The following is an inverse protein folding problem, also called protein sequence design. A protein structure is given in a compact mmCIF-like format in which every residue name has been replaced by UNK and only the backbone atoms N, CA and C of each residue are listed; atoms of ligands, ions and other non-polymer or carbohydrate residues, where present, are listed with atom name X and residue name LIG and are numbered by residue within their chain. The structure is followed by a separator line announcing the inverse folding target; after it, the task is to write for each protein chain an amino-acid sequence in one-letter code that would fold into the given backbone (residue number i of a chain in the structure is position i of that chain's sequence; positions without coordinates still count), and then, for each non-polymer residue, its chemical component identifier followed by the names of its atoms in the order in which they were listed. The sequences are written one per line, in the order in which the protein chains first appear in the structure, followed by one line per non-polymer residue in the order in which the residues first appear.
data_IF_839066645909
#
_entry.id   IF_839066645909
#
_cell.length_a   1.000
_cell.length_b   1.000
_cell.length_c   1.000
_cell.angle_alpha   90.00
_cell.angle_beta   90.00
_cell.angle_gamma   90.00
#
_symmetry.space_group_name_H-M   'P 1'
#
loop_
_entity.id
_entity.type
_entity.pdbx_description
1 polymer ?
#
# COMPACT_ATOMS: atom_id res chain seq x y z
N UNK A 1 4.07 21.81 7.08
CA UNK A 1 4.62 20.47 7.29
C UNK A 1 4.30 19.44 7.55
N UNK A 2 3.95 18.47 7.14
CA UNK A 2 5.04 17.43 6.56
C UNK A 2 5.66 17.44 7.85
N UNK A 3 5.11 15.97 8.63
CA UNK A 3 5.51 15.32 10.36
C UNK A 3 5.49 16.66 10.99
N UNK A 4 4.45 16.74 11.94
CA UNK A 4 4.08 17.25 12.95
C UNK A 4 5.18 17.71 13.82
N UNK A 5 6.20 16.21 14.01
CA UNK A 5 7.04 16.28 14.99
C UNK A 5 8.29 16.08 14.49
N UNK A 6 8.81 16.37 12.73
CA UNK A 6 9.58 15.58 11.82
C UNK A 6 10.36 14.37 12.29
N UNK A 7 9.50 13.28 12.55
CA UNK A 7 9.79 11.77 13.28
C UNK A 7 8.82 10.63 12.26
N UNK A 8 9.34 10.21 12.26
CA UNK A 8 8.54 8.74 11.03
C UNK A 8 8.20 8.05 12.34
N UNK A 9 6.92 8.02 12.57
CA UNK A 9 6.49 7.11 13.61
C UNK A 9 6.54 5.51 13.24
N UNK A 10 6.78 4.78 14.22
CA UNK A 10 6.94 2.97 13.88
C UNK A 10 6.52 2.60 15.37
N UNK A 11 5.62 1.64 15.18
CA UNK A 11 5.02 0.89 16.04
C UNK A 11 6.34 0.03 16.63
N UNK A 12 6.43 -0.15 17.99
CA UNK A 12 7.42 -0.60 18.31
C UNK A 12 8.64 -0.60 17.97
N UNK A 13 9.31 -2.02 17.73
CA UNK A 13 10.78 -2.27 17.48
C UNK A 13 10.32 -1.93 15.97
N UNK A 14 9.16 -2.10 15.06
CA UNK A 14 8.96 -2.41 13.53
C UNK A 14 9.57 -4.23 13.36
N UNK A 15 9.57 -4.98 14.21
CA UNK A 15 10.25 -6.08 13.87
C UNK A 15 9.67 -7.23 12.85
N UNK A 16 8.05 -6.57 12.84
CA UNK A 16 6.94 -7.37 12.75
C UNK A 16 6.91 -7.24 10.87
N UNK A 17 6.44 -8.42 10.43
CA UNK A 17 6.39 -8.29 8.86
C UNK A 17 5.38 -8.06 8.21
N UNK A 18 5.20 -7.17 6.81
CA UNK A 18 4.30 -7.00 6.46
C UNK A 18 4.47 -7.37 4.99
N UNK A 19 3.83 -7.77 4.36
CA UNK A 19 3.40 -7.82 2.42
C UNK A 19 2.97 -6.41 2.28
N UNK A 20 3.81 -5.90 1.03
CA UNK A 20 3.39 -4.93 0.15
C UNK A 20 3.22 -4.92 -1.21
N UNK A 21 2.17 -4.45 -1.60
CA UNK A 21 2.16 -4.15 -3.15
C UNK A 21 1.41 -2.74 -3.26
N UNK A 22 2.00 -2.63 -4.67
CA UNK A 22 1.57 -1.01 -5.26
C UNK A 22 0.07 -1.10 -5.73
N UNK A 23 -0.96 -0.32 -5.64
CA UNK A 23 -2.33 -0.31 -6.08
C UNK A 23 -2.07 -0.25 -7.66
N UNK A 24 -1.21 0.39 -8.47
CA UNK A 24 -1.00 0.04 -9.76
C UNK A 24 -0.61 -1.56 -10.27
N UNK A 25 -0.39 -2.05 -9.58
CA UNK A 25 0.58 -3.89 -9.66
C UNK A 25 -0.80 -4.14 -9.37
N UNK A 26 -1.99 -3.78 -8.12
CA UNK A 26 -3.05 -4.69 -7.80
C UNK A 26 -3.96 -4.54 -8.64
N UNK A 27 -4.52 -3.20 -9.42
CA UNK A 27 -5.11 -3.04 -10.80
C UNK A 27 -4.27 -3.69 -11.97
N UNK A 28 -3.25 -3.43 -12.11
CA UNK A 28 -2.86 -4.47 -13.51
C UNK A 28 -2.92 -5.81 -13.43
N UNK A 29 -3.05 -6.47 -12.05
CA UNK A 29 -3.15 -8.01 -11.86
C UNK A 29 -4.65 -8.42 -12.04
N UNK A 30 -5.22 -7.25 -11.36
CA UNK A 30 -7.54 -7.53 -11.87
C UNK A 30 -7.50 -7.73 -13.51
N UNK A 31 -6.50 -6.84 -14.28
CA UNK A 31 -6.58 -6.97 -15.58
C UNK A 31 -5.95 -7.86 -15.87
N UNK A 32 -4.75 -8.64 -15.85
CA UNK A 32 -4.53 -9.61 -16.19
C UNK A 32 -4.96 -11.08 -16.01
N UNK A 33 -5.82 -11.05 -14.72
CA UNK A 33 -6.62 -11.92 -13.81
C UNK A 33 -7.70 -12.06 -14.80
N UNK A 34 -8.53 -11.16 -15.74
CA UNK A 34 -9.92 -11.22 -16.34
C UNK A 34 -9.84 -11.17 -18.18
N UNK A 35 -8.19 -11.39 -17.85
CA UNK A 35 -7.70 -11.88 -19.27
C UNK A 35 -7.21 -13.36 -19.87
N UNK A 36 -7.00 -13.62 -18.23
CA UNK A 36 -6.32 -15.14 -18.32
C UNK A 36 -7.77 -15.84 -18.82
N UNK A 37 -6.80 -16.95 -19.18
CA UNK A 37 -7.38 -18.79 -19.59
C UNK A 37 -8.26 -19.20 -18.22
N UNK A 38 -8.99 -19.33 -18.33
CA UNK A 38 -10.54 -19.87 -17.34
C UNK A 38 -9.67 -21.06 -16.62
N UNK A 39 -9.00 -21.92 -16.99
CA UNK A 39 -8.38 -23.32 -16.81
C UNK A 39 -6.90 -23.24 -15.50
N UNK A 40 -6.75 -21.52 -15.95
CA UNK A 40 -5.63 -20.88 -15.03
C UNK A 40 -6.06 -20.49 -13.99
N UNK A 41 -7.38 -19.72 -13.60
CA UNK A 41 -8.10 -18.97 -12.43
C UNK A 41 -9.22 -19.77 -11.65
N UNK A 42 -9.60 -20.40 -13.08
CA UNK A 42 -11.20 -20.99 -12.31
C UNK A 42 -10.16 -21.45 -10.42
N UNK A 43 -11.41 -21.15 -9.83
CA UNK A 43 -11.73 -21.65 -8.31
C UNK A 43 -10.15 -21.33 -7.53
N UNK A 44 -9.28 -20.90 -8.05
CA UNK A 44 -7.55 -20.45 -7.54
C UNK A 44 -8.10 -18.99 -6.57
N UNK A 45 -6.96 -18.95 -5.69
CA UNK A 45 -6.89 -18.29 -4.37
C UNK A 45 -5.27 -17.65 -4.78
N UNK A 46 -4.88 -16.48 -5.41
CA UNK A 46 -4.12 -15.71 -5.16
C UNK A 46 -3.82 -14.86 -4.54
N UNK A 47 -2.57 -14.88 -3.40
CA UNK A 47 -2.05 -13.62 -3.01
C UNK A 47 -1.30 -12.62 -4.15
N UNK A 48 -1.31 -11.49 -4.10
CA UNK A 48 -0.82 -10.26 -4.59
C UNK A 48 0.04 -9.68 -3.94
N UNK A 49 1.14 -9.73 -5.01
CA UNK A 49 2.57 -9.41 -4.70
C UNK A 49 3.52 -10.45 -4.98
N UNK A 50 4.76 -10.36 -4.47
CA UNK A 50 5.91 -10.93 -4.45
C UNK A 50 6.77 -11.45 -3.13
N UNK A 51 7.62 -12.68 -3.11
CA UNK A 51 7.89 -12.69 -1.95
C UNK A 51 8.88 -11.63 -1.70
N UNK A 52 9.74 -10.96 -2.10
CA UNK A 52 10.48 -9.61 -2.34
C UNK A 52 9.32 -8.70 -1.60
N UNK A 53 8.40 -8.33 -1.60
CA UNK A 53 7.54 -7.67 -1.19
C UNK A 53 6.97 -7.87 0.45
N UNK A 54 7.53 -8.93 1.01
CA UNK A 54 7.91 -8.84 2.25
C UNK A 54 8.49 -8.38 3.52
N UNK A 55 8.07 -7.62 4.22
CA UNK A 55 8.95 -6.43 4.94
C UNK A 55 9.19 -6.75 6.36
N UNK A 56 9.87 -6.36 7.23
CA UNK A 56 9.89 -6.02 8.23
C UNK A 56 9.73 -4.28 8.11
N UNK A 57 8.47 -3.81 9.09
CA UNK A 57 8.13 -2.34 9.21
C UNK A 57 9.49 -1.41 9.52
N UNK A 58 10.38 -1.97 9.94
CA UNK A 58 11.59 -1.32 10.45
C UNK A 58 12.05 -0.70 9.05
N UNK A 59 12.26 -1.73 8.31
CA UNK A 59 12.86 -1.40 7.30
C UNK A 59 12.32 -0.36 5.79
N UNK A 60 10.78 -0.56 5.88
CA UNK A 60 10.14 0.24 6.06
C UNK A 60 10.39 1.84 6.41
N UNK A 61 10.02 1.51 7.43
CA UNK A 61 10.38 3.25 8.42
C UNK A 61 11.98 3.76 7.57
N UNK A 62 13.13 2.44 7.80
CA UNK A 62 14.40 3.46 7.04
C UNK A 62 14.42 3.76 5.86
N UNK A 63 13.58 2.59 5.12
CA UNK A 63 13.32 3.61 3.46
C UNK A 63 12.51 4.69 3.77
N UNK A 64 11.41 5.02 4.31
CA UNK A 64 10.81 6.38 4.10
C UNK A 64 11.84 7.42 5.03
N UNK A 65 12.57 7.17 5.91
CA UNK A 65 13.65 8.70 6.71
C UNK A 65 14.73 8.66 5.67
N UNK A 66 14.98 7.36 4.74
CA UNK A 66 16.13 7.52 3.96
C UNK A 66 15.82 8.89 2.66
N UNK A 67 14.63 8.63 2.11
CA UNK A 67 13.77 9.26 1.05
C UNK A 67 13.57 10.67 1.45
N UNK A 68 13.14 11.22 2.89
CA UNK A 68 12.93 12.14 3.12
C UNK A 68 14.08 13.40 3.66
N UNK A 69 13.75 14.57 3.38
CA UNK A 69 14.86 15.63 3.38
C UNK A 69 15.47 15.66 4.91
N UNK A 70 16.71 15.56 5.54
CA UNK A 70 16.86 15.88 6.61
C UNK A 70 16.73 14.65 7.55
N UNK A 71 16.71 13.49 7.14
CA UNK A 71 16.66 12.52 7.23
C UNK A 71 15.89 11.69 8.70
N UNK A 72 14.97 12.09 8.78
CA UNK A 72 14.04 12.33 10.24
C UNK A 72 14.05 10.67 10.99
N UNK A 73 14.42 10.76 12.27
CA UNK A 73 15.00 9.60 13.15
C UNK A 73 13.44 9.14 13.40
N UNK A 74 13.62 7.38 13.26
CA UNK A 74 12.52 6.83 13.53
C UNK A 74 12.14 6.86 14.91
N UNK A 75 10.82 7.58 15.84
CA UNK A 75 10.12 7.63 16.59
C UNK A 75 9.57 6.38 17.28
N UNK A 76 9.32 5.58 18.17
CA UNK A 76 8.73 4.37 18.38
C UNK A 76 7.57 4.87 19.31
N UNK A 77 6.36 4.32 18.83
CA UNK A 77 4.96 4.80 19.74
C UNK A 77 4.37 3.45 19.44
N UNK A 78 3.10 3.41 20.43
CA UNK A 78 2.30 2.35 20.89
C UNK A 78 2.00 1.15 21.38
N UNK A 79 1.23 0.44 21.84
CA UNK A 79 1.01 -0.96 22.38
C UNK A 79 1.69 -1.66 21.25
N UNK A 80 1.68 -3.15 22.08
CA UNK A 80 2.50 -3.96 21.77
C UNK A 80 1.57 -4.83 20.18
N UNK A 81 1.32 -4.50 18.86
CA UNK A 81 1.38 -5.46 18.01
C UNK A 81 1.77 -6.85 17.49
N UNK A 82 1.46 -7.73 18.06
CA UNK A 82 1.57 -9.15 17.45
C UNK A 82 2.05 -9.72 16.83
N UNK A 83 0.69 -9.10 15.64
CA UNK A 83 0.28 -9.66 14.55
C UNK A 83 2.50 -9.61 13.44
N UNK A 84 2.37 -10.57 12.80
CA UNK A 84 2.88 -10.83 11.95
C UNK A 84 2.64 -11.73 10.47
N UNK A 85 3.00 -11.28 9.35
CA UNK A 85 2.45 -11.91 8.52
C UNK A 85 3.45 -12.06 7.04
N UNK A 86 3.91 -13.37 6.98
CA UNK A 86 5.07 -13.44 5.53
C UNK A 86 3.84 -14.02 4.56
N UNK A 87 3.82 -13.39 3.76
CA UNK A 87 3.18 -14.61 2.47
C UNK A 87 3.61 -15.16 1.73
N UNK A 88 3.21 -16.42 0.47
CA UNK A 88 3.65 -16.67 -0.31
C UNK A 88 2.99 -16.25 -1.58
N UNK A 89 3.87 -15.68 -2.68
CA UNK A 89 3.36 -15.18 -3.79
C UNK A 89 3.79 -16.01 -4.95
N UNK A 90 4.15 -17.52 -4.80
CA UNK A 90 4.66 -18.62 -5.78
C UNK A 90 3.58 -18.92 -6.66
N UNK A 91 1.64 -18.92 -5.84
CA UNK A 91 0.73 -19.06 -7.02
C UNK A 91 0.96 -17.66 -8.38
N UNK A 92 0.72 -16.95 -7.90
CA UNK A 92 0.01 -15.43 -8.35
C UNK A 92 1.51 -15.73 -9.78
N UNK A 93 2.42 -15.93 -9.33
CA UNK A 93 3.99 -15.40 -10.10
C UNK A 93 3.87 -16.90 -11.03
N UNK A 94 3.51 -18.40 -10.52
CA UNK A 94 3.65 -19.72 -11.22
C UNK A 94 2.14 -19.59 -12.32
N UNK A 95 1.30 -19.31 -11.72
CA UNK A 95 0.02 -19.50 -12.64
C UNK A 95 -0.17 -18.43 -13.84
N UNK A 96 0.15 -17.21 -13.26
CA UNK A 96 -0.22 -15.85 -14.32
C UNK A 96 1.10 -15.14 -14.55
N UNK A 97 2.25 -15.48 -14.15
CA UNK A 97 3.97 -14.91 -14.49
C UNK A 97 3.52 -13.55 -13.84
N UNK A 98 2.65 -13.19 -12.92
CA UNK A 98 3.02 -11.69 -12.34
C UNK A 98 4.42 -11.39 -11.31
N UNK A 99 4.55 -10.47 -12.01
CA UNK A 99 5.57 -9.70 -11.44
C UNK A 99 5.03 -8.37 -10.42
N UNK A 100 5.47 -7.65 -9.53
CA UNK A 100 5.00 -6.38 -9.76
C UNK A 100 6.20 -5.46 -10.00
N UNK A 101 5.88 -4.05 -10.68
CA UNK A 101 6.89 -3.14 -11.53
C UNK A 101 7.15 -1.92 -10.55
N UNK A 102 6.64 -1.81 -9.19
CA UNK A 102 6.70 -1.02 -8.50
C UNK A 102 7.47 -1.04 -7.26
N UNK A 103 8.18 -0.50 -6.90
CA UNK A 103 9.37 -1.05 -4.77
C UNK A 103 8.30 -0.29 -4.15
N UNK A 104 8.76 -0.68 -2.69
CA UNK A 104 8.78 0.23 -1.94
C UNK A 104 9.23 1.52 -2.21
N UNK A 105 10.42 1.54 -2.23
CA UNK A 105 11.33 2.35 -2.23
C UNK A 105 10.60 3.59 -3.56
N UNK A 106 10.84 2.90 -4.64
CA UNK A 106 10.37 4.43 -5.94
C UNK A 106 8.68 4.74 -5.14
N UNK A 107 7.81 3.99 -4.96
CA UNK A 107 6.63 4.35 -4.11
C UNK A 107 6.94 5.30 -3.05
N UNK A 108 7.29 5.37 -1.91
CA UNK A 108 8.07 5.93 -1.22
C UNK A 108 8.56 7.45 -1.74
N UNK A 109 9.80 7.24 -3.03
CA UNK A 109 10.08 8.43 -3.51
C UNK A 109 9.15 9.55 -4.23
N UNK A 110 7.90 8.51 -4.88
CA UNK A 110 7.18 9.44 -5.50
C UNK A 110 6.31 10.16 -4.56
N UNK A 111 6.11 9.06 -3.26
CA UNK A 111 5.31 9.89 -2.14
C UNK A 111 6.03 11.73 -1.83
N UNK A 112 7.17 11.38 -1.57
CA UNK A 112 8.41 12.50 -1.10
C UNK A 112 8.24 13.29 -2.05
N UNK A 113 8.22 13.04 -3.63
CA UNK A 113 8.29 13.79 -4.13
C UNK A 113 7.11 14.99 -4.38
N UNK A 114 6.31 14.32 -4.72
CA UNK A 114 5.03 14.63 -4.88
C UNK A 114 4.38 15.72 -3.26
N UNK A 115 5.08 15.49 -2.55
CA UNK A 115 4.98 16.25 -1.11
C UNK A 115 5.81 17.25 -0.83
N UNK A 116 7.16 17.30 -1.94
CA UNK A 116 7.77 18.30 -1.54
C UNK A 116 7.19 19.49 -2.98
N UNK A 117 7.11 19.51 -4.55
CA UNK A 117 6.54 19.65 -5.56
C UNK A 117 5.10 20.41 -5.12
N UNK A 118 4.07 19.78 -4.00
CA UNK A 118 2.99 20.26 -3.65
C UNK A 118 1.40 20.05 -4.37
N UNK A 119 2.37 18.90 -5.34
CA UNK A 119 1.39 17.92 -6.22
C UNK A 119 0.61 17.03 -5.51
N UNK A 120 0.81 16.10 -4.23
CA UNK A 120 0.26 16.06 -3.13
C UNK A 120 0.73 16.61 -1.94
N UNK A 121 -1.23 17.15 -1.21
CA UNK A 121 -1.27 18.17 -0.05
C UNK A 121 -2.36 17.14 0.19
N UNK A 122 -2.17 17.36 1.86
CA UNK A 122 -3.06 17.11 3.01
C UNK A 122 -4.36 16.94 2.47
N UNK A 123 -5.66 16.04 2.47
CA UNK A 123 -6.56 16.23 1.99
C UNK A 123 -7.45 15.18 2.49
N UNK A 124 -8.97 15.05 1.68
CA UNK A 124 -9.46 13.43 2.22
C UNK A 124 -9.32 12.21 1.57
N UNK A 125 -8.55 12.84 0.47
CA UNK A 125 -8.11 11.49 -0.26
C UNK A 125 -6.84 11.25 0.31
N UNK A 126 -6.14 11.90 0.84
CA UNK A 126 -4.78 11.18 1.86
C UNK A 126 -4.74 10.45 3.07
N UNK A 127 -5.96 10.37 3.59
CA UNK A 127 -6.54 10.12 5.19
C UNK A 127 -7.66 9.05 4.87
N UNK A 128 -6.94 7.73 4.91
CA UNK A 128 -7.89 6.62 4.37
C UNK A 128 -9.47 6.40 5.08
N UNK A 129 -9.07 6.95 6.14
CA UNK A 129 -10.67 6.83 7.02
C UNK A 129 -11.19 7.94 6.60
N UNK A 130 -10.92 9.33 6.52
CA UNK A 130 -11.43 10.23 6.11
C UNK A 130 -12.10 10.15 4.76
N UNK A 131 -11.89 9.67 3.97
CA UNK A 131 -11.91 9.51 2.24
C UNK A 131 -13.21 8.76 2.41
N UNK A 132 -13.28 7.18 3.50
CA UNK A 132 -14.60 6.39 3.24
C UNK A 132 -15.43 7.24 3.45
N UNK A 133 -15.41 8.00 4.97
CA UNK A 133 -16.61 8.43 5.28
C UNK A 133 -16.89 9.65 4.02
N UNK A 134 -16.07 9.96 3.70
CA UNK A 134 -16.94 11.27 2.74
C UNK A 134 -17.25 10.34 1.15
N UNK A 135 -16.73 8.66 1.04
CA UNK A 135 -17.93 8.37 -0.35
C UNK A 135 -18.87 7.95 0.13
N UNK A 136 -18.50 7.29 1.69
CA UNK A 136 -19.99 6.82 2.26
C UNK A 136 -21.15 8.38 2.51
N UNK A 137 -20.47 9.07 2.67
CA UNK A 137 -21.97 10.09 2.75
C UNK A 137 -22.62 10.56 1.97
N UNK A 138 -23.46 10.01 0.74
CA UNK A 138 -23.71 10.45 -0.55
C UNK A 138 -23.52 11.59 -1.20
N UNK A 139 -21.76 11.58 -1.18
CA UNK A 139 -21.10 12.78 -2.53
C UNK A 139 -20.95 12.23 -3.73
N UNK A 140 -20.72 12.94 -4.45
CA UNK A 140 -21.17 12.50 -6.09
C UNK A 140 -19.88 11.60 -6.23
N UNK A 141 -18.58 11.53 -5.72
CA UNK A 141 -17.43 10.67 -5.68
C UNK A 141 -17.82 9.24 -5.52
N UNK A 142 -18.65 9.15 -4.11
CA UNK A 142 -19.73 7.90 -3.85
C UNK A 142 -20.37 7.66 -4.28
N UNK A 143 -21.15 8.16 -5.51
CA UNK A 143 -22.28 7.96 -6.36
C UNK A 143 -21.80 7.10 -7.38
N UNK A 144 -20.17 7.91 -7.92
CA UNK A 144 -19.41 7.96 -8.74
C UNK A 144 -18.78 6.24 -9.13
N UNK A 145 -18.84 5.51 -7.65
CA UNK A 145 -17.86 4.14 -7.47
C UNK A 145 -19.35 3.45 -7.46
N UNK A 146 -20.56 4.00 -7.35
CA UNK A 146 -21.14 2.69 -6.58
C UNK A 146 -22.19 2.11 -7.95
N UNK A 147 -21.76 0.29 -7.64
CA UNK A 147 -22.39 -0.37 -8.11
C UNK A 147 -23.39 -1.26 -7.80
N UNK A 148 -24.28 -1.39 -8.32
CA UNK A 148 -25.77 -2.40 -7.61
C UNK A 148 -25.76 -1.90 -6.58
N UNK A 149 -25.51 -0.91 -6.17
CA UNK A 149 -26.06 -0.62 -4.86
C UNK A 149 -25.10 -0.26 -3.49
N UNK A 150 -24.34 -0.70 -3.88
CA UNK A 150 -23.20 -0.68 -2.52
C UNK A 150 -21.92 0.15 -3.43
N UNK A 151 -21.67 0.76 -2.69
CA UNK A 151 -19.79 1.75 -2.62
C UNK A 151 -18.72 0.83 -2.95
N UNK A 152 -18.13 0.69 -3.99
CA UNK A 152 -16.74 -0.29 -4.25
C UNK A 152 -15.58 0.01 -3.28
#
# INVERSE_FOLDING_TARGET
GGLTDRRVPLARDGGQWRPFVDVRDAARLIGDVLEAPIDRIAGELFNVGSDDQNYPLRAVAETVSANLEGRPEIALYGDPDRRSYRVDFSRVRDRLGFHPRHTIDRAVREIADGWTDGSLRRGPITETVRWYRHLLSGSPEGEAVRLRGVIL
#
